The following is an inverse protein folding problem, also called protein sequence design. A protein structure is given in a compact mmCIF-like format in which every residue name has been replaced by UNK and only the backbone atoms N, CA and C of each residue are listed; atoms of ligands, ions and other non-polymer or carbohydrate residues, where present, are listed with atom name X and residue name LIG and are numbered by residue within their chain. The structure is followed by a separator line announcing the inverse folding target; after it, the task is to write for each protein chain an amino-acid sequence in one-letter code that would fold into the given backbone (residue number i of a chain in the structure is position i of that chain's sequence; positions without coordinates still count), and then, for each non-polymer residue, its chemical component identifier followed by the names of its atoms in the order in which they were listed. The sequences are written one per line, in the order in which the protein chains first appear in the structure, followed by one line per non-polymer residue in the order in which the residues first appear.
data_IF_167046742979
#
_entry.id   IF_167046742979
#
_cell.length_a   1.000
_cell.length_b   1.000
_cell.length_c   1.000
_cell.angle_alpha   90.00
_cell.angle_beta   90.00
_cell.angle_gamma   90.00
#
_symmetry.space_group_name_H-M   'P 1'
#
loop_
_entity.id
_entity.type
_entity.pdbx_description
1 polymer ?
#
# COMPACT_ATOMS: atom_id res chain seq x y z
N UNK A 1 2.66 11.15 -14.97
CA UNK A 1 2.71 11.69 -13.34
C UNK A 1 3.26 10.47 -12.63
N UNK A 2 3.32 11.27 -10.99
CA UNK A 2 3.30 10.29 -10.34
C UNK A 2 2.11 9.68 -9.61
N UNK A 3 2.00 8.71 -9.54
CA UNK A 3 0.96 7.54 -9.08
C UNK A 3 0.85 7.85 -7.69
N UNK A 4 -0.72 7.71 -6.69
CA UNK A 4 -1.33 8.25 -6.01
C UNK A 4 -2.29 7.35 -5.16
N UNK A 5 -1.99 6.41 -4.04
CA UNK A 5 -2.97 5.55 -3.98
C UNK A 5 -3.33 5.75 -2.57
N UNK A 6 -4.67 6.19 -1.86
CA UNK A 6 -5.22 6.08 -1.26
C UNK A 6 -6.17 5.39 -0.04
N UNK A 7 -6.16 4.50 0.71
CA UNK A 7 -6.82 3.24 1.93
C UNK A 7 -7.61 3.93 2.26
N UNK A 8 -9.43 3.83 1.84
CA UNK A 8 -10.31 4.84 2.77
C UNK A 8 -11.32 4.05 3.16
N UNK A 9 -12.21 3.95 3.50
CA UNK A 9 -13.61 3.43 3.85
C UNK A 9 -14.73 4.16 3.22
N UNK A 10 -15.93 3.09 3.05
CA UNK A 10 -16.78 3.87 2.22
C UNK A 10 -17.63 5.22 3.07
N UNK A 11 -17.06 5.68 4.10
CA UNK A 11 -17.98 6.62 4.61
C UNK A 11 -17.19 7.66 4.40
N UNK A 12 -15.54 7.93 4.38
CA UNK A 12 -14.90 8.61 3.93
C UNK A 12 -14.43 9.05 2.49
N UNK A 13 -15.16 8.32 1.19
CA UNK A 13 -14.99 7.89 -0.15
C UNK A 13 -15.25 8.99 -0.92
N UNK A 14 -16.23 10.25 -0.50
CA UNK A 14 -16.24 11.34 -1.45
C UNK A 14 -15.91 12.05 -0.46
N UNK A 15 -15.52 12.65 0.24
CA UNK A 15 -14.34 13.39 1.10
C UNK A 15 -12.93 13.38 0.40
N UNK A 16 -12.36 11.97 0.40
CA UNK A 16 -11.12 11.89 -0.08
C UNK A 16 -11.30 11.95 -1.77
N UNK A 17 -11.92 11.75 -2.67
CA UNK A 17 -12.13 11.73 -3.67
C UNK A 17 -11.82 13.01 -4.22
N UNK A 18 -13.22 14.02 -3.53
CA UNK A 18 -12.48 15.77 -3.62
C UNK A 18 -11.49 16.07 -3.20
N UNK A 19 -11.03 15.44 -2.40
CA UNK A 19 -9.65 16.54 -1.66
C UNK A 19 -8.64 16.10 -2.18
N UNK A 20 -8.58 14.75 -3.38
CA UNK A 20 -7.72 14.46 -4.04
C UNK A 20 -8.01 15.19 -5.27
N UNK A 21 -9.01 15.97 -6.07
CA UNK A 21 -9.05 16.59 -6.81
C UNK A 21 -8.75 17.91 -7.05
N UNK A 22 -9.04 19.01 -5.30
CA UNK A 22 -8.90 20.25 -4.90
C UNK A 22 -7.42 20.33 -4.69
N UNK A 23 -6.74 19.50 -4.53
CA UNK A 23 -5.37 19.44 -4.19
C UNK A 23 -4.42 19.37 -5.70
N UNK A 24 -5.21 19.47 -6.94
CA UNK A 24 -4.76 19.63 -8.13
C UNK A 24 -4.21 18.04 -8.67
N UNK A 25 -4.68 16.56 -7.89
CA UNK A 25 -4.52 15.27 -8.82
C UNK A 25 -5.41 14.90 -9.63
N UNK A 26 -5.23 14.28 -11.06
CA UNK A 26 -5.78 13.84 -11.18
C UNK A 26 -6.53 12.41 -10.90
N UNK A 27 -8.04 12.26 -10.48
CA UNK A 27 -8.68 11.15 -9.94
C UNK A 27 -9.14 10.47 -11.31
N UNK A 28 -7.90 9.16 -11.21
CA UNK A 28 -8.22 8.24 -12.30
C UNK A 28 -9.03 6.87 -12.10
N UNK A 29 -9.78 6.60 -10.83
CA UNK A 29 -10.45 5.13 -10.69
C UNK A 29 -10.10 4.85 -9.15
N UNK A 30 -10.66 3.83 -9.20
CA UNK A 30 -10.76 3.16 -7.55
C UNK A 30 -10.32 1.48 -7.51
N UNK A 31 -9.61 1.27 -6.89
CA UNK A 31 -9.76 -0.14 -6.82
C UNK A 31 -9.83 -1.05 -5.28
N UNK A 32 -10.57 -1.88 -5.06
CA UNK A 32 -11.13 -2.56 -3.91
C UNK A 32 -10.26 -3.96 -3.45
N UNK A 33 -10.09 -3.19 -1.97
CA UNK A 33 -9.38 -4.34 -1.17
C UNK A 33 -10.68 -5.51 -0.63
N UNK A 34 -11.12 -6.59 -0.94
CA UNK A 34 -11.84 -7.50 -0.84
C UNK A 34 -10.95 -8.31 0.85
N UNK A 35 -11.78 -7.83 1.82
CA UNK A 35 -10.64 -8.92 3.07
C UNK A 35 -11.66 -10.24 3.12
N UNK A 36 -11.94 -10.74 2.42
CA UNK A 36 -12.45 -11.79 2.11
C UNK A 36 -13.99 -11.97 3.64
N UNK A 37 -13.61 -12.13 4.80
CA UNK A 37 -14.04 -11.80 6.10
C UNK A 37 -14.29 -10.67 6.25
N UNK A 38 -15.80 -10.89 6.85
CA UNK A 38 -15.88 -9.44 7.42
C UNK A 38 -17.13 -10.19 8.93
N UNK A 39 -17.22 -9.49 9.71
CA UNK A 39 -18.44 -9.80 11.23
C UNK A 39 -19.92 -9.80 10.30
N UNK A 40 -20.62 -10.71 10.37
CA UNK A 40 -21.85 -11.28 9.66
C UNK A 40 -22.78 -9.76 10.32
N UNK A 41 -23.68 -9.23 9.62
CA UNK A 41 -24.89 -8.31 10.08
C UNK A 41 -26.16 -8.81 9.80
N UNK A 42 -27.01 -9.54 10.07
CA UNK A 42 -28.56 -9.97 9.79
C UNK A 42 -28.88 -8.64 9.32
N UNK A 43 -29.77 -8.94 8.06
CA UNK A 43 -29.99 -7.44 7.41
C UNK A 43 -29.45 -7.05 6.45
N UNK A 44 -27.92 -6.91 6.52
CA UNK A 44 -27.42 -5.69 6.13
C UNK A 44 -26.35 -6.43 5.27
N UNK A 45 -25.48 -5.67 4.27
CA UNK A 45 -24.55 -6.44 3.42
C UNK A 45 -23.24 -6.20 4.15
N UNK A 46 -22.47 -7.20 4.05
CA UNK A 46 -21.06 -7.13 4.48
C UNK A 46 -20.12 -6.24 4.16
N UNK A 47 -19.74 -5.31 5.61
CA UNK A 47 -18.57 -4.68 5.32
C UNK A 47 -17.14 -5.19 4.87
N UNK A 48 -16.84 -5.90 4.17
CA UNK A 48 -15.71 -6.36 3.72
C UNK A 48 -15.02 -5.86 2.76
N UNK A 49 -15.49 -4.81 2.13
CA UNK A 49 -14.45 -3.78 1.19
C UNK A 49 -13.43 -3.26 1.94
N UNK A 50 -12.47 -2.31 1.53
CA UNK A 50 -11.81 -1.08 1.61
C UNK A 50 -11.47 -0.66 0.30
N UNK A 51 -11.28 0.67 0.19
CA UNK A 51 -11.26 1.45 -1.08
C UNK A 51 -10.12 1.41 -1.25
N UNK A 52 -9.39 1.62 -2.80
CA UNK A 52 -7.96 2.11 -2.86
C UNK A 52 -8.45 3.20 -4.07
N UNK A 53 -8.57 4.89 -3.53
CA UNK A 53 -8.90 5.68 -4.37
C UNK A 53 -7.16 5.98 -5.19
N UNK A 54 -7.29 6.06 -6.71
CA UNK A 54 -5.54 6.21 -6.94
C UNK A 54 -5.89 7.63 -8.00
N UNK A 55 -5.00 7.94 -8.39
CA UNK A 55 -5.22 9.18 -9.23
C UNK A 55 -3.32 9.12 -9.99
N UNK A 56 -2.82 10.28 -10.36
CA UNK A 56 -1.76 10.97 -10.66
C UNK A 56 -1.72 12.13 -10.98
N UNK A 57 -0.50 12.91 -10.22
CA UNK A 57 -0.03 14.36 -10.64
C UNK A 57 0.12 14.34 -11.70
N UNK A 58 -0.68 15.08 -12.79
CA UNK A 58 -0.68 14.95 -14.54
C UNK A 58 -0.71 14.23 -15.14
N UNK A 59 -0.36 14.00 -16.21
CA UNK A 59 -0.15 13.02 -17.26
C UNK A 59 -0.14 11.64 -16.83
N UNK A 60 -0.55 10.88 -17.54
CA UNK A 60 -0.23 9.18 -16.99
C UNK A 60 -0.19 8.34 -18.53
N UNK A 61 0.68 8.37 -19.21
CA UNK A 61 1.06 7.65 -20.49
C UNK A 61 1.05 6.23 -20.82
N UNK A 62 0.03 6.31 -21.43
CA UNK A 62 -0.23 4.41 -21.58
C UNK A 62 1.08 3.45 -21.85
N UNK A 63 2.29 4.22 -22.46
CA UNK A 63 3.56 3.63 -22.46
C UNK A 63 4.06 3.37 -21.21
N UNK A 64 4.05 3.37 -20.25
CA UNK A 64 4.93 3.35 -18.84
C UNK A 64 4.91 1.92 -18.85
N UNK A 65 6.43 1.50 -18.06
CA UNK A 65 6.45 0.22 -18.03
C UNK A 65 6.36 -0.69 -16.85
N UNK A 66 4.85 -0.62 -16.70
CA UNK A 66 4.07 -0.69 -15.74
C UNK A 66 2.56 -1.38 -16.53
N UNK A 67 2.91 -3.08 -15.86
CA UNK A 67 1.64 -3.74 -16.59
C UNK A 67 0.50 -3.82 -16.25
N UNK A 68 -0.82 -3.98 -16.61
CA UNK A 68 -1.84 -3.83 -16.36
C UNK A 68 -2.32 -4.81 -14.59
N UNK A 69 -2.61 -3.99 -13.74
CA UNK A 69 -2.66 -4.61 -12.56
C UNK A 69 -4.54 -4.48 -12.45
N UNK A 70 -4.59 -5.56 -11.48
CA UNK A 70 -5.80 -5.94 -10.70
C UNK A 70 -6.99 -4.49 -10.21
N UNK A 71 -7.68 -4.37 -10.70
CA UNK A 71 -8.96 -3.57 -9.71
C UNK A 71 -9.44 -3.99 -8.53
N UNK A 72 -9.04 -5.38 -8.26
CA UNK A 72 -9.76 -6.02 -7.19
C UNK A 72 -8.44 -7.06 -6.58
N UNK A 73 -8.04 -6.68 -5.03
CA UNK A 73 -7.30 -7.62 -4.36
C UNK A 73 -7.79 -8.13 -3.02
N UNK A 74 -7.82 -9.62 -2.99
CA UNK A 74 -8.29 -10.28 -2.03
C UNK A 74 -7.31 -11.05 -1.24
N UNK A 75 -7.31 -10.52 -0.19
CA UNK A 75 -5.89 -10.52 1.04
C UNK A 75 -7.04 -10.50 2.08
N UNK A 76 -7.05 -11.56 3.17
CA UNK A 76 -7.42 -11.32 4.58
C UNK A 76 -6.87 -10.59 5.16
N UNK A 77 -7.09 -10.10 6.37
CA UNK A 77 -6.28 -9.19 7.68
C UNK A 77 -5.63 -10.12 8.09
N UNK A 78 -4.44 -9.12 8.27
CA UNK A 78 -3.29 -9.94 9.13
C UNK A 78 -3.84 -10.25 10.53
N UNK A 79 -3.71 -11.79 10.68
CA UNK A 79 -3.85 -12.51 11.97
C UNK A 79 -2.89 -12.01 13.01
N UNK A 80 -2.08 -11.62 13.10
CA UNK A 80 -0.94 -11.32 14.13
C UNK A 80 -0.24 -9.78 14.04
N UNK A 81 -1.49 -8.88 13.76
CA UNK A 81 -1.30 -7.47 13.90
C UNK A 81 -0.64 -7.09 14.65
N UNK A 82 0.07 -5.92 14.36
CA UNK A 82 1.12 -5.08 15.43
C UNK A 82 0.58 -3.65 15.19
N UNK A 83 -0.16 -3.48 14.56
CA UNK A 83 -1.33 -2.00 14.18
C UNK A 83 -2.61 -2.64 13.73
N UNK A 84 -3.52 -1.76 14.07
CA UNK A 84 -5.10 -2.18 14.05
C UNK A 84 -5.27 -1.70 13.11
N UNK A 85 -4.60 -0.51 11.90
CA UNK A 85 -4.82 -0.67 10.91
C UNK A 85 -3.86 -1.04 10.10
N UNK A 86 -2.73 -2.40 10.42
CA UNK A 86 -1.96 -2.69 9.61
C UNK A 86 -2.43 -3.53 8.16
N UNK A 87 -1.98 -3.01 7.06
CA UNK A 87 -2.31 -3.42 5.49
C UNK A 87 -1.36 -4.87 5.27
N UNK A 88 -2.36 -6.18 4.80
CA UNK A 88 -1.60 -7.18 4.12
C UNK A 88 -0.31 -6.59 3.43
N UNK A 89 0.98 -7.44 4.00
CA UNK A 89 2.00 -7.48 3.33
C UNK A 89 1.96 -7.55 2.01
N UNK A 90 1.69 -8.40 1.49
CA UNK A 90 0.90 -9.19 -0.15
C UNK A 90 0.29 -8.01 -0.60
N UNK A 91 -0.72 -8.08 -0.04
CA UNK A 91 -1.82 -6.42 -0.57
C UNK A 91 -0.58 -5.33 -0.84
N UNK A 92 -0.19 -4.99 -0.32
CA UNK A 92 0.69 -3.57 -0.20
C UNK A 92 1.89 -3.77 -1.75
N UNK A 93 2.34 -5.18 -1.22
CA UNK A 93 3.81 -5.15 -2.35
C UNK A 93 2.86 -5.27 -4.01
N UNK A 94 1.99 -5.64 -4.38
CA UNK A 94 0.83 -5.72 -5.34
C UNK A 94 0.37 -4.35 -5.75
N UNK A 95 -0.41 -3.00 -4.73
CA UNK A 95 -0.43 -1.96 -4.78
C UNK A 95 0.45 -0.91 -5.27
N UNK A 96 1.95 -1.48 -4.66
CA UNK A 96 3.20 -0.87 -5.22
C UNK A 96 3.47 -0.81 -6.27
N UNK A 97 3.43 -1.72 -7.48
CA UNK A 97 3.51 -2.53 -8.83
C UNK A 97 2.85 -0.82 -9.60
N UNK A 98 2.24 -0.25 -9.48
CA UNK A 98 1.75 1.04 -9.67
C UNK A 98 2.76 1.74 -10.28
N UNK A 99 3.54 1.80 -9.07
CA UNK A 99 5.24 2.64 -9.48
C UNK A 99 6.16 1.98 -10.40
N UNK A 100 6.78 3.02 -11.10
CA UNK A 100 7.67 2.57 -12.55
C UNK A 100 9.03 1.80 -11.43
N UNK A 101 9.56 0.93 -12.51
CA UNK A 101 10.69 0.53 -12.33
C UNK A 101 11.74 1.77 -11.92
N UNK A 102 12.46 1.54 -10.42
CA UNK A 102 13.50 2.05 -10.16
C UNK A 102 12.90 3.76 -9.52
N UNK A 103 11.37 3.21 -9.47
CA UNK A 103 11.08 4.92 -8.82
C UNK A 103 11.11 4.61 -7.11
N UNK A 104 10.77 5.87 -7.10
CA UNK A 104 10.79 5.98 -5.16
C UNK A 104 9.54 6.09 -4.89
N UNK A 105 9.02 5.55 -3.56
CA UNK A 105 7.72 5.29 -2.73
C UNK A 105 7.85 6.07 -1.74
N UNK A 106 6.56 7.00 -1.30
CA UNK A 106 6.48 7.83 0.11
C UNK A 106 5.21 7.15 0.63
N UNK A 107 5.48 6.87 1.37
CA UNK A 107 4.41 6.93 2.52
C UNK A 107 4.48 7.85 3.60
N UNK A 108 3.64 9.13 4.31
CA UNK A 108 3.83 9.86 4.76
C UNK A 108 3.12 9.63 5.88
N UNK A 109 2.56 8.34 6.32
CA UNK A 109 1.78 7.96 7.59
C UNK A 109 2.03 6.50 7.59
N UNK A 110 3.53 5.68 7.77
CA UNK A 110 4.41 4.73 7.69
C UNK A 110 3.82 3.45 8.83
N UNK A 111 3.27 3.94 9.61
CA UNK A 111 2.93 3.28 10.70
C UNK A 111 3.81 2.47 10.96
N UNK A 112 3.57 0.95 11.25
CA UNK A 112 4.38 -0.18 11.37
C UNK A 112 5.10 -0.36 9.75
N UNK A 113 5.67 0.33 8.79
CA UNK A 113 6.19 0.66 7.95
C UNK A 113 5.56 -0.71 7.00
N UNK A 114 4.90 -1.30 6.62
CA UNK A 114 4.49 -2.21 5.65
C UNK A 114 4.99 -1.87 4.62
N UNK A 115 4.24 -0.87 4.38
CA UNK A 115 4.72 -0.30 2.50
C UNK A 115 6.28 -0.14 2.37
N UNK A 116 7.06 0.86 3.54
CA UNK A 116 8.53 0.41 3.11
C UNK A 116 9.33 -0.98 2.99
N UNK A 117 8.89 -2.03 3.48
CA UNK A 117 8.90 -3.45 4.07
C UNK A 117 8.26 -4.07 2.09
N UNK A 118 7.44 -3.64 2.26
CA UNK A 118 7.24 -3.98 0.44
C UNK A 118 7.61 -3.68 -0.31
N UNK A 119 8.21 -2.17 -0.13
CA UNK A 119 9.14 -1.32 -1.46
C UNK A 119 10.10 -2.48 -1.46
N UNK A 120 10.93 -2.58 -0.01
CA UNK A 120 12.29 -3.40 -0.03
C UNK A 120 12.17 -4.88 -0.35
N UNK A 121 11.51 -5.43 -0.45
CA UNK A 121 11.16 -6.97 -0.32
C UNK A 121 10.71 -6.79 -2.46
N UNK A 122 10.40 -6.04 -2.87
CA UNK A 122 9.97 -5.36 -4.19
C UNK A 122 10.76 -4.95 -4.68
N UNK A 123 12.35 -4.78 -4.56
CA UNK A 123 13.35 -3.93 -5.09
C UNK A 123 12.71 -2.28 -5.15
N UNK A 124 12.19 -1.68 -5.17
CA UNK A 124 11.68 -0.59 -4.95
C UNK A 124 12.08 0.31 -3.66
N UNK A 125 13.17 1.64 -4.06
CA UNK A 125 13.19 2.79 -3.13
C UNK A 125 12.42 3.38 -2.31
N UNK A 126 12.32 3.28 -1.42
CA UNK A 126 10.98 3.92 -0.33
C UNK A 126 11.19 5.20 1.00
N UNK A 127 10.56 5.93 1.05
CA UNK A 127 10.24 6.47 2.02
C UNK A 127 9.40 6.73 2.92
N UNK A 128 9.52 6.07 4.45
CA UNK A 128 8.33 6.20 5.19
C UNK A 128 8.66 7.74 6.43
N UNK A 129 7.23 8.05 6.51
CA UNK A 129 7.03 8.70 7.48
C UNK A 129 6.09 8.52 8.76
N UNK A 130 6.42 8.57 10.05
CA UNK A 130 5.54 8.13 11.10
C UNK A 130 5.64 9.35 12.17
N UNK A 131 4.88 9.61 13.12
CA UNK A 131 4.79 10.74 13.89
C UNK A 131 5.29 10.03 14.98
N UNK A 132 4.55 8.83 15.49
CA UNK A 132 4.67 8.13 16.54
C UNK A 132 5.73 7.29 16.56
N UNK A 133 6.36 7.70 17.87
CA UNK A 133 7.88 6.91 17.74
C UNK A 133 7.75 5.64 18.49
N UNK A 134 6.74 5.04 19.03
CA UNK A 134 6.75 3.34 18.94
C UNK A 134 6.26 2.76 17.71
N UNK A 135 5.62 3.02 17.10
CA UNK A 135 5.37 3.11 15.49
C UNK A 135 7.04 3.15 14.76
N UNK A 136 7.27 4.17 14.93
CA UNK A 136 9.08 4.54 13.91
C UNK A 136 9.65 3.55 13.79
N UNK A 137 9.96 2.67 15.34
CA UNK A 137 10.92 2.41 16.30
C UNK A 137 10.51 0.77 15.31
N UNK A 138 9.45 0.78 15.91
CA UNK A 138 8.75 -0.40 15.38
C UNK A 138 9.05 -1.40 14.00
N UNK A 139 8.91 -0.14 13.15
CA UNK A 139 8.41 -0.35 11.58
C UNK A 139 10.14 0.24 10.95
N UNK A 140 11.13 0.77 11.51
CA UNK A 140 12.43 0.84 11.70
C UNK A 140 13.08 -0.02 11.78
N UNK A 141 12.99 -1.10 12.49
CA UNK A 141 13.31 -2.63 13.61
C UNK A 141 12.77 -3.76 12.55
N UNK A 142 11.75 -3.73 11.55
CA UNK A 142 11.45 -4.28 11.32
C UNK A 142 11.83 -4.79 9.86
N UNK A 143 11.87 -3.44 8.82
CA UNK A 143 12.50 -2.90 8.07
C UNK A 143 13.57 -3.66 8.13
N UNK A 144 14.88 -3.17 9.03
CA UNK A 144 15.91 -3.35 9.21
C UNK A 144 16.50 -4.64 8.93
N UNK A 145 15.52 -5.53 9.73
CA UNK A 145 15.54 -7.28 10.31
C UNK A 145 15.33 -7.86 8.76
N UNK A 146 14.54 -7.32 8.25
CA UNK A 146 14.03 -7.95 6.56
C UNK A 146 15.45 -7.65 5.28
N UNK A 147 15.81 -6.41 5.27
CA UNK A 147 16.85 -6.25 4.67
C UNK A 147 18.26 -7.41 5.10
N UNK A 148 18.62 -7.17 6.01
CA UNK A 148 19.81 -8.22 6.95
C UNK A 148 19.52 -9.72 6.60
N UNK A 149 18.19 -9.84 6.37
CA UNK A 149 17.89 -11.15 6.25
C UNK A 149 18.14 -11.34 4.60
N UNK A 150 17.67 -10.76 3.55
CA UNK A 150 17.81 -10.60 2.44
C UNK A 150 19.14 -10.87 1.79
N UNK A 151 20.06 -10.01 2.68
CA UNK A 151 21.66 -9.97 2.09
C UNK A 151 22.50 -10.88 2.50
N UNK A 152 21.81 -12.08 3.59
CA UNK A 152 22.13 -13.05 4.13
C UNK A 152 21.80 -14.04 3.41
N UNK A 153 21.04 -14.17 2.29
CA UNK A 153 20.19 -15.49 1.37
C UNK A 153 21.20 -15.13 0.13
N UNK A 154 21.37 -13.59 0.00
CA UNK A 154 22.31 -13.58 -1.45
C UNK A 154 23.26 -14.18 -1.49
N UNK A 155 23.90 -13.82 -0.17
CA UNK A 155 25.42 -14.39 -0.14
C UNK A 155 25.71 -16.04 0.26
N UNK A 156 24.53 -16.89 0.23
CA UNK A 156 24.38 -17.64 0.50
C UNK A 156 24.21 -18.98 -1.07
N UNK A 157 23.81 -18.37 -1.65
CA UNK A 157 23.43 -18.85 -3.36
C UNK A 157 24.76 -18.83 -3.66
N UNK A 158 25.42 -20.28 -4.45
CA UNK A 158 26.51 -20.43 -4.94
C UNK A 158 26.79 -20.23 -6.25
N UNK A 159 27.58 -19.32 -6.59
CA UNK A 159 28.10 -18.96 -8.17
C UNK A 159 28.17 -20.52 -8.90
#
# INVERSE_FOLDING_TARGET
GAPICLFIDWRQYPSITDALQWAGWIWRGTAVWDKGNSRPQKGRFRQQAEYIVWGSNGPMPINRPVSCLPGVFRYGNPQNRIHVTEKPLQLMKDVIQICEPGGLILDPFAGAGTTILAAAESGFQAVGIEVTDSYYKLGSDRVRIALEAGEEAENKEPQ
#
